data_IF_156357745256
#
_entry.id   IF_156357745256
#
_cell.length_a   1.000
_cell.length_b   1.000
_cell.length_c   1.000
_cell.angle_alpha   90.00
_cell.angle_beta   90.00
_cell.angle_gamma   90.00
#
_symmetry.space_group_name_H-M   'P 1'
#
loop_
_entity.id
_entity.type
_entity.pdbx_description
1 polymer ?
#
# COMPACT_ATOMS: atom_id res chain seq x y z
N UNK A 1 30.71 12.62 59.25
CA UNK A 1 30.71 12.82 57.75
C UNK A 1 31.19 12.01 56.90
N UNK A 2 30.28 11.37 56.05
CA UNK A 2 29.65 10.56 55.70
C UNK A 2 28.54 10.70 54.56
N UNK A 3 28.81 11.69 53.65
CA UNK A 3 28.93 10.51 52.41
C UNK A 3 27.69 9.54 51.83
N UNK A 4 26.46 10.00 51.07
CA UNK A 4 26.48 9.97 49.52
C UNK A 4 25.69 10.39 49.45
N UNK A 5 25.60 11.67 48.20
CA UNK A 5 24.83 12.53 47.42
C UNK A 5 23.75 11.81 46.92
N UNK A 6 22.32 11.67 46.95
CA UNK A 6 21.10 11.43 46.00
C UNK A 6 21.96 12.26 44.82
N UNK A 7 21.47 11.23 43.72
CA UNK A 7 21.64 10.95 42.36
C UNK A 7 20.50 10.18 41.76
N UNK A 8 19.33 10.31 41.55
CA UNK A 8 18.57 9.67 40.85
C UNK A 8 18.70 10.42 39.68
N UNK A 9 19.62 9.86 38.90
CA UNK A 9 19.61 10.25 37.44
C UNK A 9 18.70 9.34 36.91
N UNK A 10 17.00 10.47 36.54
CA UNK A 10 15.97 10.04 35.55
C UNK A 10 16.72 9.70 33.96
N UNK A 11 16.58 8.40 33.59
CA UNK A 11 16.52 7.86 32.24
C UNK A 11 15.59 8.44 31.61
N UNK A 12 15.33 9.75 31.17
CA UNK A 12 14.78 10.35 30.34
C UNK A 12 14.64 9.45 28.65
N UNK A 13 14.35 8.40 28.69
CA UNK A 13 14.19 8.08 27.58
C UNK A 13 13.21 8.79 26.43
N UNK A 14 13.78 10.14 25.86
CA UNK A 14 13.16 10.34 24.34
C UNK A 14 12.97 9.65 23.63
N UNK A 15 12.04 9.58 23.52
CA UNK A 15 11.10 8.50 22.50
C UNK A 15 10.61 10.04 21.35
N UNK A 16 12.08 9.96 20.36
CA UNK A 16 11.90 10.63 19.14
C UNK A 16 10.83 9.92 18.21
N UNK A 17 9.36 10.18 18.43
CA UNK A 17 8.36 9.60 17.61
C UNK A 17 8.93 10.70 15.92
N UNK A 18 10.12 9.63 15.25
CA UNK A 18 10.39 9.93 14.16
C UNK A 18 9.10 10.14 13.28
N UNK A 19 7.79 11.50 13.19
CA UNK A 19 7.10 11.52 11.97
C UNK A 19 7.43 10.34 10.63
N UNK A 20 6.87 9.31 10.30
CA UNK A 20 7.42 9.17 8.94
C UNK A 20 6.90 10.27 7.63
N UNK A 21 7.56 10.51 7.23
CA UNK A 21 6.96 11.39 5.84
C UNK A 21 5.98 10.51 5.51
N UNK A 22 5.15 11.28 4.68
CA UNK A 22 3.64 11.11 4.35
C UNK A 22 4.00 10.76 2.85
N UNK A 23 3.14 9.75 1.98
CA UNK A 23 3.26 9.92 0.54
C UNK A 23 2.95 10.93 -0.32
N UNK A 24 3.72 11.31 -1.56
CA UNK A 24 3.03 12.29 -2.42
C UNK A 24 1.34 12.15 -2.80
N UNK A 25 0.92 13.66 -2.45
CA UNK A 25 -0.20 13.83 -2.73
C UNK A 25 -0.61 13.91 -4.60
N UNK A 26 0.43 14.52 -5.03
CA UNK A 26 0.36 14.44 -6.08
C UNK A 26 -0.76 13.93 -7.30
N UNK A 27 -1.11 12.79 -7.08
CA UNK A 27 -1.50 11.63 -7.95
C UNK A 27 -2.94 11.17 -7.19
N UNK A 28 -3.23 11.69 -6.22
CA UNK A 28 -4.65 11.65 -5.21
C UNK A 28 -5.72 11.85 -6.38
N UNK A 29 -6.01 12.90 -6.84
CA UNK A 29 -6.68 12.95 -7.78
C UNK A 29 -7.52 12.15 -9.12
N UNK A 30 -6.23 11.01 -9.29
CA UNK A 30 -6.62 10.45 -10.51
C UNK A 30 -7.87 9.58 -10.80
N UNK A 31 -8.48 9.56 -11.68
CA UNK A 31 -9.59 8.94 -11.73
C UNK A 31 -9.61 7.32 -11.51
N UNK A 32 -9.79 6.96 -10.29
CA UNK A 32 -9.40 4.99 -10.39
C UNK A 32 -10.91 4.52 -10.92
N UNK A 33 -11.85 4.86 -11.27
CA UNK A 33 -12.84 4.17 -12.37
C UNK A 33 -12.71 4.40 -13.94
N UNK A 34 -11.73 5.08 -14.31
CA UNK A 34 -11.44 5.18 -15.69
C UNK A 34 -10.67 4.50 -16.31
N UNK A 35 -9.30 3.96 -15.02
CA UNK A 35 -8.16 2.84 -15.18
C UNK A 35 -8.87 1.76 -14.99
N UNK A 36 -9.52 1.59 -14.08
CA UNK A 36 -10.41 -0.20 -13.30
C UNK A 36 -11.26 -0.60 -14.73
N UNK A 37 -11.81 0.43 -15.43
CA UNK A 37 -12.90 -0.29 -16.31
C UNK A 37 -12.56 0.09 -17.85
N UNK A 38 -10.81 0.32 -17.91
CA UNK A 38 -10.29 0.61 -19.21
C UNK A 38 -9.34 -0.55 -19.27
N UNK A 39 -9.21 -1.27 -19.89
CA UNK A 39 -8.48 -2.59 -20.05
C UNK A 39 -7.42 -2.58 -20.60
N UNK A 40 -7.60 -1.80 -21.40
CA UNK A 40 -6.15 -0.68 -21.91
C UNK A 40 -4.96 -0.28 -20.82
N UNK A 41 -5.52 0.90 -20.22
CA UNK A 41 -4.91 1.17 -18.81
C UNK A 41 -4.49 0.41 -17.87
N UNK A 42 -5.44 -0.75 -17.43
CA UNK A 42 -5.32 -1.58 -16.14
C UNK A 42 -4.27 -2.48 -16.63
N UNK A 43 -4.01 -2.96 -17.95
CA UNK A 43 -2.73 -3.84 -18.18
C UNK A 43 -1.81 -2.93 -18.46
N UNK A 44 -2.11 -1.21 -18.85
CA UNK A 44 -0.31 -1.04 -18.79
C UNK A 44 0.12 -0.49 -16.92
N UNK A 45 -0.77 -0.46 -15.95
CA UNK A 45 -0.12 -0.59 -14.80
C UNK A 45 -0.30 -1.72 -13.92
N UNK A 46 -0.65 -2.46 -14.56
CA UNK A 46 -0.03 -4.37 -14.35
C UNK A 46 1.25 -4.54 -14.87
N UNK A 47 1.41 -4.31 -16.00
CA UNK A 47 3.02 -4.45 -16.56
C UNK A 47 3.76 -3.64 -16.07
N UNK A 48 3.77 -3.17 -15.49
CA UNK A 48 4.78 -1.76 -14.58
C UNK A 48 4.73 -2.48 -13.15
N UNK A 49 3.69 -2.61 -12.82
CA UNK A 49 4.08 -3.18 -11.57
C UNK A 49 4.38 -4.86 -10.88
N UNK A 50 3.80 -5.78 -12.01
CA UNK A 50 4.54 -7.29 -12.08
C UNK A 50 6.19 -7.06 -12.17
N UNK A 51 6.36 -5.80 -13.50
CA UNK A 51 7.79 -6.07 -14.21
C UNK A 51 8.89 -5.50 -12.94
N UNK A 52 10.20 -6.42 -13.42
CA UNK A 52 11.40 -6.06 -12.56
C UNK A 52 12.12 -4.49 -12.79
N UNK A 53 11.49 -3.81 -13.94
CA UNK A 53 12.08 -2.28 -14.85
C UNK A 53 10.75 -1.40 -14.94
N UNK A 54 11.52 -0.29 -14.99
CA UNK A 54 10.29 0.76 -14.97
C UNK A 54 10.12 1.40 -16.34
N UNK A 55 10.08 0.38 -17.39
CA UNK A 55 10.86 0.95 -19.25
C UNK A 55 9.21 1.28 -19.11
N UNK A 56 8.30 0.24 -19.18
CA UNK A 56 6.90 1.00 -19.41
C UNK A 56 6.41 1.65 -18.70
N UNK A 57 6.36 2.11 -17.23
CA UNK A 57 5.77 2.77 -16.17
C UNK A 57 5.12 4.35 -16.70
N UNK A 58 4.33 4.47 -16.77
CA UNK A 58 3.66 6.11 -16.63
C UNK A 58 4.86 6.54 -15.18
N UNK A 59 4.64 7.84 -15.04
CA UNK A 59 5.20 8.56 -13.75
C UNK A 59 4.44 8.16 -12.51
N UNK A 60 2.80 8.00 -12.95
CA UNK A 60 2.17 8.00 -11.34
C UNK A 60 2.31 6.35 -11.20
N UNK A 61 2.56 5.21 -12.05
CA UNK A 61 3.20 3.66 -12.06
C UNK A 61 4.11 3.62 -11.23
N UNK A 62 5.47 4.44 -11.50
CA UNK A 62 6.52 4.65 -11.17
C UNK A 62 6.27 4.67 -9.77
N UNK A 63 5.64 5.80 -9.54
CA UNK A 63 5.26 6.27 -7.68
C UNK A 63 4.16 5.19 -7.00
N UNK A 64 3.67 4.79 -7.48
CA UNK A 64 2.47 3.96 -7.19
C UNK A 64 3.72 2.28 -6.57
N UNK A 65 4.53 2.28 -7.70
CA UNK A 65 5.10 0.84 -7.72
C UNK A 65 6.18 0.71 -6.61
N UNK A 66 6.91 1.99 -6.28
CA UNK A 66 7.63 2.49 -5.26
C UNK A 66 7.48 2.00 -3.90
N UNK A 67 6.25 2.72 -4.03
CA UNK A 67 5.79 2.79 -2.60
C UNK A 67 5.01 1.49 -2.19
N UNK A 68 4.48 1.04 -3.33
CA UNK A 68 3.72 -0.51 -1.84
C UNK A 68 4.72 -1.25 -1.41
N UNK A 69 5.79 -1.61 -1.61
CA UNK A 69 6.57 -2.48 -0.63
C UNK A 69 6.75 -2.00 0.97
N UNK A 70 6.72 -0.66 0.91
CA UNK A 70 7.26 0.32 1.86
C UNK A 70 5.35 0.13 2.73
N UNK A 71 3.92 0.42 2.01
CA UNK A 71 3.01 0.69 2.22
C UNK A 71 2.62 -0.93 2.52
N UNK A 72 2.92 -2.27 2.05
CA UNK A 72 2.41 -3.08 2.53
C UNK A 72 3.10 -3.72 3.99
N UNK A 73 4.56 -3.55 4.69
CA UNK A 73 5.34 -3.69 5.41
C UNK A 73 4.74 -2.89 6.50
N UNK A 74 4.15 -1.67 6.06
CA UNK A 74 4.07 -0.72 7.32
C UNK A 74 2.14 -0.58 7.52
N UNK A 75 1.45 -1.10 7.06
CA UNK A 75 0.23 -1.18 6.95
C UNK A 75 -0.79 0.55 6.26
N UNK A 76 0.23 0.52 5.41
CA UNK A 76 0.05 2.16 4.77
C UNK A 76 0.08 3.09 5.84
N UNK A 77 0.92 2.80 6.77
CA UNK A 77 1.01 4.42 7.93
C UNK A 77 1.08 5.53 7.78
N UNK A 78 2.05 5.61 6.38
CA UNK A 78 2.53 6.93 5.67
C UNK A 78 1.34 7.35 4.34
N UNK A 79 0.15 6.72 4.34
CA UNK A 79 -1.36 7.14 3.51
C UNK A 79 -1.92 7.73 3.99
N UNK A 80 -2.49 8.73 3.51
CA UNK A 80 -3.57 9.31 3.61
C UNK A 80 -5.09 8.79 3.13
N UNK A 81 -6.56 9.18 3.92
CA UNK A 81 -7.55 8.24 3.29
C UNK A 81 -8.02 8.02 1.97
N UNK A 82 -7.94 9.50 1.15
CA UNK A 82 -7.96 9.08 0.03
C UNK A 82 -6.97 7.07 -0.76
N UNK A 83 -6.06 7.57 -0.03
CA UNK A 83 -4.86 6.58 -0.91
C UNK A 83 -5.44 5.11 -0.11
N UNK A 84 -5.29 5.15 0.98
CA UNK A 84 -6.28 3.78 1.98
C UNK A 84 -7.49 3.11 1.09
N UNK A 85 -8.56 4.68 1.03
CA UNK A 85 -9.46 4.06 0.06
C UNK A 85 -9.64 3.71 -1.23
N UNK A 86 -8.57 4.31 -2.12
CA UNK A 86 -8.17 4.14 -3.65
C UNK A 86 -7.47 2.66 -3.48
N UNK A 87 -6.20 1.83 -2.60
CA UNK A 87 -5.68 0.90 -2.76
C UNK A 87 -7.35 -0.18 -2.18
N UNK A 88 -7.97 0.05 -1.45
CA UNK A 88 -9.05 -0.98 -0.76
C UNK A 88 -9.91 -1.38 -2.14
N UNK A 89 -9.81 0.15 -2.83
CA UNK A 89 -11.40 -0.04 -4.48
C UNK A 89 -10.62 -0.95 -5.19
N UNK A 90 -9.12 -0.31 -5.12
CA UNK A 90 -8.37 -1.69 -6.39
C UNK A 90 -8.31 -3.16 -6.17
N UNK A 91 -7.90 -3.10 -5.09
CA UNK A 91 -7.27 -4.60 -4.17
C UNK A 91 -8.81 -5.39 -4.53
N UNK A 92 -9.94 -4.95 -3.87
CA UNK A 92 -11.24 -5.54 -4.29
C UNK A 92 -11.78 -5.82 -5.84
N UNK A 93 -11.49 -4.86 -6.70
CA UNK A 93 -12.08 -4.56 -8.14
C UNK A 93 -11.34 -5.91 -8.73
N UNK A 94 -9.73 -6.18 -8.69
CA UNK A 94 -8.90 -7.30 -9.04
C UNK A 94 -9.41 -8.39 -8.51
N UNK A 95 -8.87 -8.57 -7.35
CA UNK A 95 -9.68 -10.03 -6.68
C UNK A 95 -10.74 -10.26 -7.07
N UNK A 96 -12.11 -9.55 -7.64
CA UNK A 96 -13.55 -10.33 -7.31
C UNK A 96 -13.65 -10.26 -9.31
N UNK A 97 -12.92 -9.06 -10.24
CA UNK A 97 -13.20 -9.04 -11.65
C UNK A 97 -12.22 -9.15 -12.31
N UNK A 98 -10.68 -9.27 -11.85
CA UNK A 98 -9.87 -9.25 -12.72
C UNK A 98 -8.69 -10.36 -11.82
N UNK A 99 -8.82 -11.79 -11.94
CA UNK A 99 -8.55 -12.32 -10.81
C UNK A 99 -7.17 -12.93 -12.06
N UNK A 100 -6.84 -12.54 -12.87
CA UNK A 100 -5.67 -13.02 -14.00
C UNK A 100 -4.72 -12.05 -14.04
N UNK A 101 -5.17 -10.75 -13.32
CA UNK A 101 -4.45 -9.24 -13.31
C UNK A 101 -4.04 -9.68 -11.58
N UNK A 102 -4.80 -10.23 -10.65
CA UNK A 102 -4.47 -10.21 -9.20
C UNK A 102 -3.25 -11.23 -8.58
N UNK A 103 -3.51 -12.21 -9.55
CA UNK A 103 -2.28 -13.40 -8.97
C UNK A 103 -0.69 -12.91 -9.45
N UNK A 104 -0.26 -12.54 -10.23
CA UNK A 104 0.87 -11.69 -10.18
C UNK A 104 1.28 -11.13 -9.40
N UNK A 105 0.39 -9.89 -9.52
CA UNK A 105 0.77 -9.22 -8.23
C UNK A 105 0.64 -9.33 -7.29
N UNK A 106 -0.17 -10.35 -6.32
CA UNK A 106 -0.89 -11.16 -5.40
C UNK A 106 0.81 -11.62 -4.49
N UNK A 107 1.38 -12.48 -6.10
CA UNK A 107 2.58 -13.37 -5.59
C UNK A 107 3.86 -12.69 -5.35
N UNK A 108 3.72 -11.14 -6.53
CA UNK A 108 4.82 -10.28 -5.82
C UNK A 108 4.91 -9.46 -4.91
N UNK A 109 3.98 -9.73 -4.18
CA UNK A 109 3.60 -8.26 -3.58
C UNK A 109 2.92 -8.95 -1.93
N UNK A 110 2.31 -9.86 -1.87
CA UNK A 110 1.51 -10.02 -0.67
C UNK A 110 1.51 -11.75 -0.98
N UNK A 111 2.83 -12.51 -0.69
CA UNK A 111 3.22 -14.02 -0.91
C UNK A 111 2.02 -14.70 0.10
N UNK A 112 1.32 -14.36 1.08
CA UNK A 112 1.10 -14.87 2.28
C UNK A 112 -0.87 -14.56 1.80
N UNK A 113 -1.07 -14.16 0.67
CA UNK A 113 -2.70 -13.56 0.26
C UNK A 113 -3.56 -13.34 1.37
N UNK A 114 -2.61 -12.37 2.45
CA UNK A 114 -3.32 -11.79 3.40
C UNK A 114 -5.28 -11.06 2.93
N UNK A 115 -4.72 -9.99 1.61
CA UNK A 115 -5.58 -9.52 1.17
C UNK A 115 -6.72 -10.06 0.36
N UNK A 116 -6.66 -11.46 -0.24
CA UNK A 116 -7.66 -12.11 -0.44
C UNK A 116 -8.12 -13.11 0.42
N UNK A 117 -7.56 -13.36 2.12
CA UNK A 117 -8.01 -13.58 3.15
C UNK A 117 -9.12 -12.49 3.95
N UNK A 118 -8.54 -11.65 3.98
CA UNK A 118 -9.39 -10.03 4.44
C UNK A 118 -10.24 -9.95 3.73
N UNK A 119 -10.85 -9.56 2.43
CA UNK A 119 -11.86 -8.94 1.23
C UNK A 119 -12.50 -10.44 0.81
N UNK A 120 -11.79 -11.71 0.62
CA UNK A 120 -12.57 -12.44 -0.18
C UNK A 120 -13.99 -13.07 0.28
N UNK A 121 -14.18 -12.78 1.99
CA UNK A 121 -15.69 -13.33 2.67
C UNK A 121 -16.42 -12.03 2.19
N UNK A 122 -16.11 -11.12 1.88
CA UNK A 122 -16.71 -9.80 1.70
C UNK A 122 -17.66 -9.96 0.28
N UNK A 123 -16.65 -10.23 -0.54
CA UNK A 123 -17.17 -10.40 -2.25
C UNK A 123 -17.90 -11.38 -2.37
N UNK A 124 -17.77 -12.37 -1.95
CA UNK A 124 -18.81 -13.55 -2.44
C UNK A 124 -19.93 -13.45 -1.75
N UNK A 125 -20.12 -12.76 -0.78
CA UNK A 125 -21.73 -12.21 0.01
C UNK A 125 -22.16 -11.21 -0.80
N UNK A 126 -21.37 -10.37 -1.64
CA UNK A 126 -22.09 -9.36 -2.79
C UNK A 126 -22.40 -9.85 -4.04
N UNK A 127 -22.17 -11.36 -4.43
CA UNK A 127 -22.39 -11.79 -5.83
C UNK A 127 -23.20 -12.99 -5.80
N UNK A 128 -23.97 -13.15 -4.54
CA UNK A 128 -25.15 -14.11 -3.98
C UNK A 128 -26.18 -13.67 -4.03
#
# INVERSE_FOLDING_TARGET
>A
MNKTCSSALLLACLVAAAAAAAYTTKYDNIDLDDILHNDRLLKKYHECLVSSSDASCTPDGKELKAVIPDALTNECAKCNEKQKAGAEKVIKFLIKEKPDLWEPLEKKYDPSGSFRQKYGPELKKVSA
#
